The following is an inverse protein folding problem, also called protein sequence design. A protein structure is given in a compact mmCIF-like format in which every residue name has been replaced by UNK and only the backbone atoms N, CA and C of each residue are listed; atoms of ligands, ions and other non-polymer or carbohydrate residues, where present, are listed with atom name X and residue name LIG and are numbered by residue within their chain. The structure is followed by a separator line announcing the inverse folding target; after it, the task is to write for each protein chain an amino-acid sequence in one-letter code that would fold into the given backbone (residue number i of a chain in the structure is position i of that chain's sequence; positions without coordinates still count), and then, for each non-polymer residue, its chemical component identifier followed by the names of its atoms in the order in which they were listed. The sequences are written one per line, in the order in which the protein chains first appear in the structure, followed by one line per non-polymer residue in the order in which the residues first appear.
data_IF_254661108723
#
_entry.id   IF_254661108723
#
_cell.length_a   1.000
_cell.length_b   1.000
_cell.length_c   1.000
_cell.angle_alpha   90.00
_cell.angle_beta   90.00
_cell.angle_gamma   90.00
#
_symmetry.space_group_name_H-M   'P 1'
#
loop_
_entity.id
_entity.type
_entity.pdbx_description
1 polymer ?
#
# COMPACT_ATOMS: atom_id res chain seq x y z
N UNK A 1 -29.71 27.54 40.98
CA UNK A 1 -29.10 27.47 40.01
C UNK A 1 -28.05 26.11 39.79
N UNK A 2 -28.51 25.18 38.91
CA UNK A 2 -27.29 23.97 38.96
C UNK A 2 -27.68 23.36 37.64
N UNK A 3 -26.68 23.81 36.98
CA UNK A 3 -26.58 23.31 35.07
C UNK A 3 -25.62 22.01 35.51
N UNK A 4 -25.55 20.69 34.78
CA UNK A 4 -25.41 19.91 34.89
C UNK A 4 -24.54 19.91 33.44
N UNK A 5 -23.12 19.32 33.56
CA UNK A 5 -22.34 18.91 32.73
C UNK A 5 -22.30 17.13 32.49
N UNK A 6 -23.30 16.86 31.19
CA UNK A 6 -22.94 15.77 30.64
C UNK A 6 -22.89 16.00 29.51
N UNK A 7 -21.70 15.63 28.89
CA UNK A 7 -20.60 14.49 27.60
C UNK A 7 -19.62 14.45 27.30
N UNK A 8 -19.20 13.73 28.10
CA UNK A 8 -17.69 13.43 27.38
C UNK A 8 -17.32 11.51 27.00
N UNK A 9 -18.69 11.03 26.67
CA UNK A 9 -17.95 9.66 26.81
C UNK A 9 -18.37 8.64 25.90
N UNK A 10 -18.40 8.88 24.45
CA UNK A 10 -18.65 8.91 23.17
C UNK A 10 -17.67 8.49 22.35
N UNK A 11 -16.67 9.03 22.87
CA UNK A 11 -14.97 8.98 22.06
C UNK A 11 -13.96 7.49 21.81
N UNK A 12 -14.20 7.06 23.29
CA UNK A 12 -13.49 5.66 23.68
C UNK A 12 -13.55 4.77 22.65
N UNK A 13 -14.88 4.61 22.31
CA UNK A 13 -15.59 3.12 22.16
C UNK A 13 -14.95 3.12 19.99
N UNK A 14 -15.24 4.62 19.60
CA UNK A 14 -14.94 3.96 18.44
C UNK A 14 -13.36 4.55 18.00
N UNK A 15 -12.20 4.96 18.81
CA UNK A 15 -10.95 4.54 18.37
C UNK A 15 -10.75 3.44 18.45
N UNK A 16 -11.09 2.24 19.69
CA UNK A 16 -11.20 0.64 19.86
C UNK A 16 -11.78 0.19 18.65
N UNK A 17 -12.50 0.48 18.44
CA UNK A 17 -13.27 -0.42 17.03
C UNK A 17 -12.40 -0.22 15.60
N UNK A 18 -11.98 1.05 15.79
CA UNK A 18 -10.82 1.41 14.57
C UNK A 18 -10.00 0.55 14.67
N UNK A 19 -9.00 0.50 15.99
CA UNK A 19 -8.02 -0.16 16.06
C UNK A 19 -8.11 -1.52 16.12
N UNK A 20 -9.28 -2.35 16.38
CA UNK A 20 -9.47 -3.63 16.55
C UNK A 20 -9.54 -4.44 14.45
N UNK A 21 -10.23 -3.60 13.58
CA UNK A 21 -10.42 -3.23 12.18
C UNK A 21 -8.66 -2.97 11.68
N UNK A 22 -8.39 -1.77 12.02
CA UNK A 22 -6.83 -2.41 11.59
C UNK A 22 -6.15 -3.47 11.66
N UNK A 23 -6.38 -3.76 13.20
CA UNK A 23 -4.93 -5.32 13.72
C UNK A 23 -5.92 -6.36 13.23
N UNK A 24 -6.62 -6.52 12.87
CA UNK A 24 -7.75 -7.28 12.16
C UNK A 24 -7.26 -7.77 10.43
N UNK A 25 -7.68 -6.64 9.82
CA UNK A 25 -6.84 -6.15 8.57
C UNK A 25 -5.65 -6.11 8.51
N UNK A 26 -4.80 -6.02 9.28
CA UNK A 26 -3.34 -6.25 8.70
C UNK A 26 -3.05 -7.86 8.69
N UNK A 27 -3.66 -8.42 10.15
CA UNK A 27 -3.19 -9.98 9.79
C UNK A 27 -4.01 -10.90 9.03
N UNK A 28 -5.00 -9.92 8.72
CA UNK A 28 -5.21 -11.33 6.85
C UNK A 28 -5.02 -10.72 5.89
N UNK A 29 -4.29 -9.77 6.08
CA UNK A 29 -4.04 -9.18 4.42
C UNK A 29 -2.35 -9.81 4.56
N UNK A 30 -1.84 -9.94 5.70
CA UNK A 30 -0.69 -9.99 6.13
C UNK A 30 -0.58 -11.74 5.55
N UNK A 31 -1.46 -12.25 6.15
CA UNK A 31 -1.30 -14.01 5.57
C UNK A 31 -2.33 -14.37 4.31
N UNK A 32 -2.58 -13.18 3.20
CA UNK A 32 -3.42 -13.53 2.13
C UNK A 32 -2.05 -13.58 1.43
N UNK A 33 -2.73 -14.49 0.34
CA UNK A 33 -1.13 -14.77 -0.81
C UNK A 33 -2.39 -14.98 -2.25
N UNK A 34 -2.04 -14.08 -3.25
CA UNK A 34 -2.74 -14.10 -4.46
C UNK A 34 -2.21 -15.74 -4.89
N UNK A 35 -3.46 -16.21 -5.61
CA UNK A 35 -2.82 -17.82 -6.35
C UNK A 35 -2.40 -17.05 -7.43
N UNK A 36 -2.65 -16.29 -8.54
CA UNK A 36 -2.17 -15.27 -9.33
C UNK A 36 -0.94 -15.04 -9.34
N UNK A 37 0.06 -15.23 -10.68
CA UNK A 37 1.14 -14.57 -10.47
C UNK A 37 1.18 -13.26 -10.73
N UNK A 38 2.77 -12.86 -10.19
CA UNK A 38 3.08 -11.11 -9.81
C UNK A 38 2.15 -10.40 -11.35
N UNK A 39 3.13 -10.85 -12.36
CA UNK A 39 2.74 -10.85 -13.58
C UNK A 39 1.01 -10.14 -13.79
N UNK A 40 0.28 -10.59 -13.64
CA UNK A 40 -1.49 -10.58 -13.93
C UNK A 40 -1.85 -10.00 -12.69
N UNK A 41 -0.99 -9.86 -11.47
CA UNK A 41 -1.66 -8.88 -10.40
C UNK A 41 -1.37 -7.16 -10.65
N UNK A 42 0.01 -7.27 -11.48
CA UNK A 42 0.92 -6.03 -11.23
C UNK A 42 -0.08 -4.72 -12.19
N UNK A 43 -0.67 -5.55 -13.41
CA UNK A 43 -1.42 -4.40 -13.79
C UNK A 43 -2.62 -3.86 -13.48
N UNK A 44 -3.01 -4.85 -12.15
CA UNK A 44 -4.59 -4.07 -11.87
C UNK A 44 -3.79 -3.24 -10.53
N UNK A 45 -2.80 -3.70 -9.87
CA UNK A 45 -1.80 -2.67 -8.79
C UNK A 45 -1.63 -1.29 -9.88
N UNK A 46 -1.31 -0.97 -10.54
CA UNK A 46 -1.63 0.05 -11.69
C UNK A 46 -2.72 0.83 -11.79
N UNK A 47 -3.48 -0.18 -12.07
CA UNK A 47 -5.01 0.80 -12.67
C UNK A 47 -5.51 1.45 -11.59
N UNK A 48 -5.25 0.71 -9.99
CA UNK A 48 -5.81 0.76 -9.43
C UNK A 48 -5.54 2.24 -8.49
N UNK A 49 -4.37 2.59 -8.37
CA UNK A 49 -3.58 3.76 -8.44
C UNK A 49 -3.26 4.56 -9.63
N UNK A 50 -3.80 4.55 -10.62
CA UNK A 50 -4.02 5.15 -11.21
C UNK A 50 -5.68 5.90 -11.31
N UNK A 51 -6.51 5.37 -11.25
CA UNK A 51 -8.35 4.94 -11.02
C UNK A 51 -8.10 5.96 -9.24
N UNK A 52 -7.47 5.65 -8.52
CA UNK A 52 -7.21 6.91 -7.42
C UNK A 52 -6.39 8.13 -7.83
N UNK A 53 -6.27 8.18 -8.93
CA UNK A 53 -5.77 9.30 -9.90
C UNK A 53 -4.35 9.74 -9.04
N UNK A 54 -3.47 9.08 -8.60
CA UNK A 54 -2.13 8.76 -8.60
C UNK A 54 -1.12 8.87 -9.99
N UNK A 55 -0.37 10.07 -10.44
CA UNK A 55 0.84 9.64 -11.03
C UNK A 55 1.34 8.67 -11.34
N UNK A 56 1.47 7.94 -12.54
CA UNK A 56 2.51 7.33 -12.70
C UNK A 56 3.29 7.61 -13.90
N UNK A 57 4.79 6.92 -13.87
CA UNK A 57 5.82 7.11 -14.14
C UNK A 57 5.64 6.46 -15.60
N UNK A 58 6.58 6.74 -16.60
CA UNK A 58 7.06 5.85 -18.06
C UNK A 58 6.28 5.24 -18.49
N UNK A 59 6.50 3.56 -18.43
CA UNK A 59 5.21 2.63 -18.98
C UNK A 59 4.22 2.18 -18.35
N UNK A 60 4.51 2.54 -17.03
CA UNK A 60 3.74 2.19 -15.95
C UNK A 60 2.42 3.20 -16.22
N UNK A 61 2.21 4.55 -16.55
CA UNK A 61 1.64 5.46 -17.38
C UNK A 61 0.70 5.21 -18.05
N UNK A 62 1.40 5.18 -19.41
CA UNK A 62 1.26 4.48 -20.71
C UNK A 62 0.13 3.28 -20.53
N UNK A 63 0.43 1.97 -19.64
CA UNK A 63 -0.09 1.29 -19.61
C UNK A 63 -2.01 1.58 -19.03
N UNK A 64 -1.76 2.12 -18.07
CA UNK A 64 -2.96 2.71 -17.64
C UNK A 64 -3.67 3.64 -18.73
N UNK A 65 -3.07 4.12 -19.72
CA UNK A 65 -3.64 4.98 -20.87
C UNK A 65 -3.40 6.59 -19.71
N UNK A 66 -2.72 7.01 -18.72
CA UNK A 66 -2.21 8.37 -18.49
C UNK A 66 -1.79 9.08 -19.14
N UNK A 67 -1.81 10.18 -19.38
CA UNK A 67 -0.61 10.73 -20.10
C UNK A 67 0.54 11.07 -19.37
N UNK A 68 1.51 10.94 -20.05
CA UNK A 68 2.59 10.97 -19.91
C UNK A 68 3.44 12.18 -18.88
N UNK A 69 3.76 12.22 -17.72
CA UNK A 69 4.16 13.54 -16.84
C UNK A 69 4.93 14.32 -17.45
N UNK A 70 4.83 15.18 -18.27
CA UNK A 70 5.92 16.20 -18.72
C UNK A 70 7.21 16.07 -17.92
N UNK A 71 8.03 16.45 -18.72
CA UNK A 71 9.36 16.64 -18.01
C UNK A 71 9.47 17.71 -16.69
N UNK A 72 9.18 18.71 -16.88
CA UNK A 72 9.15 19.67 -15.53
C UNK A 72 8.36 18.74 -14.41
N UNK A 73 7.38 18.38 -14.39
CA UNK A 73 6.55 17.45 -13.28
C UNK A 73 7.84 16.17 -13.02
N UNK A 74 8.20 15.67 -13.83
CA UNK A 74 9.44 14.16 -13.71
C UNK A 74 10.41 15.38 -12.53
N UNK A 75 10.45 16.20 -12.78
CA UNK A 75 12.08 17.04 -12.09
C UNK A 75 11.55 17.39 -10.86
N UNK A 76 10.34 17.88 -10.38
CA UNK A 76 9.18 18.37 -9.11
C UNK A 76 9.20 17.32 -8.42
N UNK A 77 8.70 16.23 -8.94
CA UNK A 77 8.42 14.83 -8.47
C UNK A 77 8.84 13.51 -9.27
N UNK A 78 9.90 12.97 -8.30
CA UNK A 78 10.32 11.68 -9.06
C UNK A 78 9.53 10.71 -8.48
N UNK A 79 8.40 10.70 -9.39
CA UNK A 79 7.94 9.35 -9.78
C UNK A 79 8.93 8.73 -10.21
N UNK A 80 9.19 7.28 -9.66
CA UNK A 80 10.05 6.02 -9.96
C UNK A 80 9.43 5.37 -10.90
N UNK A 81 9.82 4.58 -12.30
CA UNK A 81 9.33 3.40 -12.72
C UNK A 81 9.16 2.41 -12.27
N UNK A 82 8.82 1.27 -12.35
CA UNK A 82 8.29 0.06 -11.98
C UNK A 82 9.74 -0.65 -12.13
N UNK A 83 10.69 -0.66 -10.75
CA UNK A 83 12.13 -1.63 -10.74
C UNK A 83 11.73 -2.81 -10.68
N UNK A 84 12.08 -4.16 -11.42
CA UNK A 84 12.26 -4.94 -11.31
C UNK A 84 13.12 -5.14 -10.38
N UNK A 85 12.86 -5.73 -9.42
CA UNK A 85 14.35 -6.45 -8.88
C UNK A 85 15.28 -7.55 -9.39
N UNK A 86 16.17 -6.52 -9.84
CA UNK A 86 17.27 -7.74 -10.66
C UNK A 86 18.39 -7.98 -9.50
N UNK A 87 18.36 -9.22 -9.33
CA UNK A 87 18.86 -9.23 -8.51
C UNK A 87 20.82 -10.18 -8.42
N UNK A 88 21.08 -9.08 -9.77
CA UNK A 88 22.42 -8.93 -9.81
C UNK A 88 22.78 -7.42 -10.55
N UNK A 89 22.37 -6.21 -9.35
CA UNK A 89 23.63 -5.46 -10.01
C UNK A 89 25.15 -5.44 -9.32
N UNK A 90 25.53 -4.76 -10.12
CA UNK A 90 26.92 -5.18 -10.15
C UNK A 90 27.82 -4.51 -9.01
N UNK A 91 27.20 -3.39 -8.38
CA UNK A 91 27.57 -2.25 -7.50
C UNK A 91 27.43 -3.34 -5.26
N UNK A 92 26.09 -4.31 -5.85
CA UNK A 92 25.76 -5.51 -4.69
C UNK A 92 27.13 -6.37 -4.64
N UNK A 93 27.09 -6.89 -6.00
CA UNK A 93 28.30 -8.05 -5.90
C UNK A 93 29.59 -7.65 -5.75
N UNK A 94 29.92 -6.07 -6.27
CA UNK A 94 31.21 -5.53 -5.69
C UNK A 94 30.88 -5.17 -3.86
N UNK A 95 29.92 -5.62 -3.14
CA UNK A 95 29.85 -5.18 -1.52
C UNK A 95 29.37 -4.06 -1.53
N UNK A 96 29.69 -3.10 -2.43
CA UNK A 96 29.22 -1.26 -2.25
C UNK A 96 28.17 -1.18 -1.87
N UNK A 97 27.47 -1.87 -2.05
CA UNK A 97 25.80 -1.26 -1.21
C UNK A 97 25.39 -2.30 -0.09
N UNK A 98 25.17 -1.88 0.96
CA UNK A 98 24.66 -3.00 1.56
C UNK A 98 23.84 -3.73 1.10
N UNK A 99 23.46 -5.21 1.35
CA UNK A 99 22.67 -6.05 0.36
C UNK A 99 21.50 -5.48 2.08
N UNK A 100 20.53 -5.18 0.71
CA UNK A 100 19.67 -4.81 1.20
C UNK A 100 18.45 -6.41 1.32
N UNK A 101 18.66 -7.41 2.08
CA UNK A 101 17.99 -8.81 2.43
C UNK A 101 16.50 -8.54 2.13
N UNK A 102 15.84 -7.48 2.18
CA UNK A 102 14.50 -7.61 1.91
C UNK A 102 14.31 -7.25 0.11
N UNK A 103 15.36 -7.16 -0.46
CA UNK A 103 15.33 -6.55 -2.09
C UNK A 103 15.32 -7.87 -2.63
N UNK A 104 15.91 -8.93 -2.21
CA UNK A 104 15.60 -10.00 -2.84
C UNK A 104 14.37 -11.11 -2.94
N UNK A 105 13.56 -10.39 -1.48
CA UNK A 105 12.32 -10.89 -1.78
C UNK A 105 11.27 -9.99 -2.50
N UNK A 106 11.85 -8.91 -2.83
CA UNK A 106 10.71 -8.03 -3.60
C UNK A 106 10.71 -7.69 -5.13
N UNK A 107 9.84 -8.80 -5.89
CA UNK A 107 9.50 -9.13 -7.34
C UNK A 107 9.62 -7.51 -8.45
N UNK A 108 8.85 -6.50 -7.57
CA UNK A 108 8.52 -5.15 -8.10
C UNK A 108 8.12 -4.57 -7.67
N UNK A 109 8.29 -3.20 -7.63
CA UNK A 109 8.21 -1.69 -6.54
C UNK A 109 7.98 -0.99 -7.67
N UNK A 110 6.48 0.04 -7.57
CA UNK A 110 6.64 1.15 -8.49
C UNK A 110 6.01 2.24 -7.24
N UNK A 111 6.93 3.22 -7.14
CA UNK A 111 6.16 4.81 -6.53
C UNK A 111 5.69 5.70 -7.33
N UNK A 112 4.66 6.29 -7.08
CA UNK A 112 3.91 7.29 -7.81
C UNK A 112 4.77 8.41 -7.74
N UNK A 113 4.04 9.44 -8.47
CA UNK A 113 4.43 10.51 -8.17
C UNK A 113 3.52 11.75 -7.24
N UNK A 114 4.09 12.08 -6.59
CA UNK A 114 3.39 13.29 -5.94
C UNK A 114 1.87 13.90 -6.43
N UNK A 115 0.83 13.68 -5.26
CA UNK A 115 -0.05 14.49 -5.65
C UNK A 115 -0.25 15.87 -4.60
N UNK A 116 -1.14 16.36 -5.50
CA UNK A 116 -1.30 17.99 -4.64
C UNK A 116 -1.42 18.28 -3.17
N UNK A 117 -1.98 17.19 -2.67
CA UNK A 117 -1.98 17.23 -1.15
C UNK A 117 -1.04 16.56 -0.73
N UNK A 118 -0.05 16.44 -1.74
CA UNK A 118 1.38 15.92 -1.23
C UNK A 118 1.77 14.80 -0.22
N UNK A 119 0.91 13.98 -0.82
CA UNK A 119 0.96 12.40 -0.56
C UNK A 119 1.49 11.83 -1.83
N UNK A 120 2.09 10.66 -1.77
CA UNK A 120 2.59 9.59 -3.05
C UNK A 120 2.25 8.24 -2.14
N UNK A 121 2.25 7.20 -3.13
CA UNK A 121 2.15 5.88 -3.03
C UNK A 121 3.49 5.20 -3.28
N UNK A 122 3.44 4.28 -2.47
CA UNK A 122 4.88 2.91 -2.94
C UNK A 122 3.58 2.05 -2.79
N UNK A 123 4.28 0.80 -4.00
CA UNK A 123 3.65 -0.45 -4.33
C UNK A 123 4.28 -1.38 -4.30
N UNK A 124 4.74 -2.00 -3.37
CA UNK A 124 5.71 -3.47 -3.24
C UNK A 124 4.90 -4.69 -3.42
N UNK A 125 5.58 -5.45 -4.31
CA UNK A 125 5.30 -6.63 -4.98
C UNK A 125 6.21 -7.56 -4.51
N UNK A 126 5.58 -8.71 -3.66
CA UNK A 126 6.73 -9.49 -2.87
C UNK A 126 6.43 -11.19 -3.44
N UNK A 127 7.26 -11.64 -4.20
CA UNK A 127 6.54 -13.35 -4.63
C UNK A 127 6.79 -14.29 -3.61
N UNK A 128 6.03 -14.82 -3.14
CA UNK A 128 5.83 -15.95 -2.36
C UNK A 128 5.33 -17.19 -2.84
N UNK A 129 6.27 -18.12 -2.86
CA UNK A 129 6.09 -19.38 -3.64
C UNK A 129 5.89 -19.34 -5.28
N UNK A 130 4.31 -20.06 -5.14
CA UNK A 130 3.71 -20.03 -6.59
C UNK A 130 3.03 -18.99 -6.66
N UNK A 131 2.75 -18.12 -5.79
CA UNK A 131 1.46 -17.08 -5.43
C UNK A 131 2.51 -15.01 -5.45
N UNK A 132 1.81 -14.63 -4.74
CA UNK A 132 2.42 -13.36 -4.57
C UNK A 132 1.28 -12.49 -3.34
N UNK A 133 2.66 -11.19 -3.14
CA UNK A 133 1.53 -10.54 -1.87
C UNK A 133 1.79 -9.08 -2.42
N UNK A 134 1.21 -7.98 -2.57
CA UNK A 134 1.23 -6.78 -2.99
C UNK A 134 0.91 -6.04 -1.27
N UNK A 135 1.86 -4.83 -0.99
CA UNK A 135 1.82 -4.26 -0.21
C UNK A 135 1.91 -2.59 -0.61
N UNK A 136 0.99 -1.95 0.00
CA UNK A 136 1.00 -0.53 -0.13
C UNK A 136 1.02 0.45 0.95
N UNK A 137 2.16 1.52 0.34
CA UNK A 137 2.63 2.12 1.58
C UNK A 137 2.17 3.84 1.09
N UNK A 138 1.61 4.56 2.00
CA UNK A 138 1.44 5.73 1.65
C UNK A 138 2.85 6.46 2.24
N UNK A 139 3.12 7.23 1.66
CA UNK A 139 4.42 8.41 2.27
C UNK A 139 3.34 9.79 1.95
N UNK A 140 3.62 10.24 2.64
CA UNK A 140 3.26 11.90 3.37
C UNK A 140 4.68 12.68 3.14
N UNK A 141 4.51 14.07 2.26
CA UNK A 141 5.65 14.53 2.41
C UNK A 141 5.94 15.03 4.03
N UNK A 142 6.74 14.99 4.04
CA UNK A 142 7.67 16.31 5.68
C UNK A 142 7.64 17.82 4.99
N UNK A 143 6.92 18.42 5.77
CA UNK A 143 7.07 20.06 5.29
C UNK A 143 7.98 20.66 6.27
N UNK A 144 8.90 20.00 6.93
CA UNK A 144 9.59 20.22 8.09
C UNK A 144 11.30 20.19 7.51
N UNK A 145 11.33 18.52 6.97
CA UNK A 145 12.44 17.98 6.62
C UNK A 145 12.46 17.56 5.11
N UNK A 146 13.57 17.81 4.50
CA UNK A 146 13.85 17.30 3.23
C UNK A 146 13.84 15.99 3.01
N UNK A 147 13.62 15.47 3.74
CA UNK A 147 13.31 13.77 3.65
C UNK A 147 11.58 13.23 3.43
N UNK A 148 11.83 11.96 2.94
CA UNK A 148 10.29 11.47 2.43
C UNK A 148 9.83 11.59 4.49
N UNK A 149 8.69 11.79 4.57
CA UNK A 149 7.58 12.22 5.82
C UNK A 149 7.13 10.34 6.12
N UNK A 150 6.57 10.35 6.58
CA UNK A 150 5.50 9.70 7.81
C UNK A 150 5.36 8.75 6.56
N UNK A 151 5.90 6.97 6.74
CA UNK A 151 5.30 5.96 5.87
C UNK A 151 4.29 5.31 6.63
N UNK A 152 3.11 4.89 6.11
CA UNK A 152 1.81 3.82 6.47
C UNK A 152 1.55 2.86 5.53
N UNK A 153 1.36 1.68 5.89
CA UNK A 153 1.10 0.88 5.24
C UNK A 153 -0.66 1.14 4.83
N UNK A 154 -0.83 0.85 4.01
CA UNK A 154 -2.96 1.25 3.45
C UNK A 154 -3.55 0.16 3.68
N UNK A 155 -4.22 -0.27 4.26
CA UNK A 155 -4.63 -1.61 4.31
C UNK A 155 -5.91 -1.90 3.56
N UNK A 156 -6.56 -0.69 3.65
CA UNK A 156 -7.78 -0.58 3.07
C UNK A 156 -7.53 -0.40 1.32
N UNK A 157 -6.27 0.11 0.66
CA UNK A 157 -6.13 -0.03 -0.83
C UNK A 157 -5.34 -1.25 -1.00
N UNK A 158 -4.89 -2.14 0.09
CA UNK A 158 -4.20 -3.60 -0.14
C UNK A 158 -5.93 -4.54 -0.27
N UNK A 159 -6.76 -3.93 0.64
CA UNK A 159 -7.99 -4.79 0.62
C UNK A 159 -8.81 -4.67 -0.92
N UNK A 160 -8.93 -2.98 -1.22
CA UNK A 160 -9.63 -2.90 -2.40
C UNK A 160 -8.72 -3.78 -4.09
N UNK A 161 -7.45 -3.64 -3.75
CA UNK A 161 -6.56 -4.84 -4.88
C UNK A 161 -7.39 -6.15 -4.79
N UNK A 162 -7.42 -6.63 -3.49
CA UNK A 162 -8.29 -7.69 -3.04
C UNK A 162 -9.08 -8.15 -4.05
N UNK A 163 -10.13 -7.31 -3.83
CA UNK A 163 -11.53 -7.14 -3.92
C UNK A 163 -11.36 -6.89 -5.59
N UNK A 164 -10.61 -6.39 -6.33
CA UNK A 164 -10.29 -6.49 -7.71
C UNK A 164 -9.96 -7.56 -8.36
N UNK A 165 -8.89 -8.55 -7.82
CA UNK A 165 -7.82 -9.59 -8.13
C UNK A 165 -8.34 -11.25 -7.58
N UNK A 166 -9.29 -11.07 -6.34
CA UNK A 166 -9.70 -12.21 -5.41
C UNK A 166 -10.72 -12.04 -4.77
N UNK A 167 -11.67 -11.78 -5.54
CA UNK A 167 -13.08 -11.54 -5.04
C UNK A 167 -13.44 -11.92 -3.58
N UNK A 168 -13.12 -13.74 -3.94
CA UNK A 168 -13.61 -14.66 -2.57
C UNK A 168 -12.74 -14.29 -1.37
N UNK A 169 -11.37 -14.17 -1.67
CA UNK A 169 -10.87 -13.82 -0.45
C UNK A 169 -11.08 -12.59 0.42
N UNK A 170 -11.32 -11.18 -0.72
CA UNK A 170 -12.05 -10.35 0.22
C UNK A 170 -12.87 -10.38 0.40
N UNK A 171 -14.25 -10.97 0.58
CA UNK A 171 -15.28 -11.12 1.19
C UNK A 171 -15.41 -12.61 1.86
N UNK A 172 -14.47 -13.10 2.04
CA UNK A 172 -14.11 -13.84 3.29
C UNK A 172 -13.54 -12.88 4.35
N UNK A 173 -12.81 -11.81 4.60
CA UNK A 173 -11.76 -11.02 4.85
C UNK A 173 -12.45 -9.86 5.22
N UNK A 174 -14.07 -9.38 4.97
CA UNK A 174 -15.19 -8.80 5.26
C UNK A 174 -16.19 -9.25 6.22
N UNK A 175 -16.42 -10.67 5.92
CA UNK A 175 -17.27 -11.45 6.59
C UNK A 175 -16.82 -11.48 7.82
N UNK A 176 -15.48 -11.43 8.13
CA UNK A 176 -14.47 -11.96 9.77
C UNK A 176 -14.67 -10.46 10.06
N UNK A 177 -14.84 -8.79 9.50
CA UNK A 177 -15.24 -7.72 10.05
C UNK A 177 -16.33 -7.52 10.49
N UNK A 178 -17.49 -8.38 10.05
CA UNK A 178 -18.91 -7.71 10.25
C UNK A 178 -19.33 -9.43 11.56
N UNK A 179 -18.23 -9.94 11.80
CA UNK A 179 -18.53 -10.98 12.60
C UNK A 179 -18.59 -10.16 14.35
N UNK A 180 -19.53 -10.37 15.31
CA UNK A 180 -19.27 -9.80 16.56
C UNK A 180 -17.93 -10.10 17.18
N UNK A 181 -17.15 -9.92 17.31
CA UNK A 181 -16.15 -9.99 18.24
C UNK A 181 -16.63 -10.36 19.68
N UNK A 182 -17.42 -11.28 19.65
CA UNK A 182 -17.51 -11.27 21.19
C UNK A 182 -16.29 -12.05 22.03
N UNK A 183 -16.61 -11.56 23.17
CA UNK A 183 -15.59 -11.95 24.50
C UNK A 183 -15.10 -13.43 24.21
N UNK A 184 -14.17 -13.39 23.98
CA UNK A 184 -13.52 -14.51 24.01
C UNK A 184 -13.05 -14.41 25.94
N UNK A 185 -14.44 -15.07 27.08
CA UNK A 185 -13.94 -14.96 28.26
C UNK A 185 -13.59 -16.57 28.28
N UNK A 186 -12.11 -16.46 28.61
CA UNK A 186 -11.41 -17.49 29.12
C UNK A 186 -10.90 -17.28 30.75
#
# INVERSE_FOLDING_TARGET
MAAGLVAVTAGCASTRASRARSAYLKTQLDALRYTKPMEEVWPEVQRLLADKGYPLAGKDAKAVGQKEMGWAQRLLSPAKETHHGDPGSLLQLLGVVARDRDAEERAQSLETGWRKHRDRYRADGVKEGSGCRVIFTAIDADETEHRDGSRRRDLELELELARRVDREAADRIEAGLAAPSGPKGG
#
